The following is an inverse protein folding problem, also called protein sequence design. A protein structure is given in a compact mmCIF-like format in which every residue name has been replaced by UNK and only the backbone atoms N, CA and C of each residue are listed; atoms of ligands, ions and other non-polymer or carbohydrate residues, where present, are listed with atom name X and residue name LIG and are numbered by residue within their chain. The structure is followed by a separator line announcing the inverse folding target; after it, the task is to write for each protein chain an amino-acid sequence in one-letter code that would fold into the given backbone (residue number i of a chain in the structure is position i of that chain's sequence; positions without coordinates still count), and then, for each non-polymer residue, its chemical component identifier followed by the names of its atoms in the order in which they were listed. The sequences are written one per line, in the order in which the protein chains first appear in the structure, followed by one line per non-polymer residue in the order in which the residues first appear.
data_IF_613813711118
#
_entry.id   IF_613813711118
#
_cell.length_a   1.000
_cell.length_b   1.000
_cell.length_c   1.000
_cell.angle_alpha   90.00
_cell.angle_beta   90.00
_cell.angle_gamma   90.00
#
_symmetry.space_group_name_H-M   'P 1'
#
loop_
_entity.id
_entity.type
_entity.pdbx_description
1 polymer ?
#
# COMPACT_ATOMS: atom_id res chain seq x y z
N UNK A 1 24.97 -29.16 -2.03
CA UNK A 1 23.91 -27.71 -2.55
C UNK A 1 25.38 -26.71 -2.77
N UNK A 2 25.51 -26.79 -4.55
CA UNK A 2 26.99 -26.06 -5.06
C UNK A 2 26.83 -24.89 -4.26
N UNK A 3 28.44 -24.47 -3.92
CA UNK A 3 28.67 -23.16 -3.17
C UNK A 3 27.79 -21.59 -3.98
N UNK A 4 28.14 -21.70 -4.91
CA UNK A 4 26.65 -20.95 -5.61
C UNK A 4 25.32 -20.55 -5.73
N UNK A 5 24.97 -21.63 -5.45
CA UNK A 5 23.64 -21.61 -4.57
C UNK A 5 23.22 -20.64 -3.43
N UNK A 6 24.66 -21.15 -2.58
CA UNK A 6 24.69 -20.62 -0.95
C UNK A 6 24.74 -19.30 -1.36
N UNK A 7 25.86 -18.59 -2.08
CA UNK A 7 26.23 -17.28 -2.43
C UNK A 7 25.17 -16.20 -3.00
N UNK A 8 23.84 -16.52 -3.80
CA UNK A 8 23.08 -16.36 -4.77
C UNK A 8 22.21 -15.84 -3.44
N UNK A 9 21.70 -16.86 -2.57
CA UNK A 9 20.72 -17.04 -1.42
C UNK A 9 21.59 -16.15 -0.57
N UNK A 10 22.76 -15.60 -0.12
CA UNK A 10 22.85 -14.83 0.90
C UNK A 10 22.94 -13.31 0.02
N UNK A 11 23.57 -13.31 -0.97
CA UNK A 11 23.07 -12.09 -1.39
C UNK A 11 21.73 -11.50 -2.06
N UNK A 12 21.01 -12.36 -2.36
CA UNK A 12 19.67 -11.90 -2.03
C UNK A 12 18.64 -11.66 -0.46
N UNK A 13 19.13 -12.45 0.57
CA UNK A 13 18.40 -11.72 1.90
C UNK A 13 19.27 -10.14 2.00
N UNK A 14 20.70 -9.92 1.22
CA UNK A 14 21.60 -8.86 2.28
C UNK A 14 20.78 -7.31 1.56
N UNK A 15 20.37 -7.97 0.00
CA UNK A 15 19.68 -6.82 -0.58
C UNK A 15 18.44 -5.88 -0.27
N UNK A 16 17.53 -7.76 0.21
CA UNK A 16 16.30 -7.46 0.53
C UNK A 16 16.17 -6.42 1.99
N UNK A 17 17.47 -6.59 3.06
CA UNK A 17 17.30 -6.28 4.24
C UNK A 17 17.49 -4.74 4.00
N UNK A 18 18.37 -4.31 3.20
CA UNK A 18 18.98 -2.75 2.04
C UNK A 18 17.49 -2.07 2.08
N UNK A 19 16.65 -2.88 1.27
CA UNK A 19 15.34 -1.83 0.72
C UNK A 19 14.58 -1.72 1.95
N UNK A 20 14.17 -2.60 2.86
CA UNK A 20 13.76 -2.27 3.93
C UNK A 20 13.78 -0.81 5.17
N UNK A 21 15.63 -0.82 4.92
CA UNK A 21 15.30 0.39 5.93
C UNK A 21 15.23 1.77 4.46
N UNK A 22 15.64 1.91 3.80
CA UNK A 22 15.00 2.88 2.71
C UNK A 22 13.50 3.45 2.99
N UNK A 23 12.53 2.21 3.21
CA UNK A 23 11.43 1.93 2.66
C UNK A 23 10.53 1.96 4.01
N UNK A 24 9.30 2.69 4.41
CA UNK A 24 8.80 2.80 5.33
C UNK A 24 6.86 2.41 4.59
N UNK A 25 6.26 0.70 5.57
CA UNK A 25 5.19 0.51 4.57
C UNK A 25 4.23 0.52 6.25
N UNK A 26 2.87 1.09 5.41
CA UNK A 26 2.00 0.90 6.28
C UNK A 26 0.90 0.31 5.82
N UNK A 27 -0.08 -0.36 6.14
CA UNK A 27 -1.46 -1.54 6.03
C UNK A 27 -2.60 -0.85 6.79
N UNK A 28 -3.84 -1.15 6.01
CA UNK A 28 -4.34 -1.33 6.93
C UNK A 28 -5.12 -3.15 6.20
N UNK A 29 -5.89 -3.70 7.29
CA UNK A 29 -6.38 -4.70 7.06
C UNK A 29 -7.98 -4.45 7.10
N UNK A 30 -8.63 -5.53 6.90
CA UNK A 30 -10.05 -6.23 6.16
C UNK A 30 -10.83 -4.66 6.72
N UNK A 31 -10.33 -3.92 5.39
CA UNK A 31 -11.26 -2.30 5.56
C UNK A 31 -12.67 -2.80 4.55
N UNK A 32 -13.82 -2.77 4.93
CA UNK A 32 -15.23 -3.06 4.47
C UNK A 32 -15.54 -2.71 3.22
N UNK A 33 -14.78 -2.72 2.24
CA UNK A 33 -15.12 -2.14 0.73
C UNK A 33 -14.50 -2.92 -0.28
N UNK A 34 -14.65 -2.97 -1.28
CA UNK A 34 -14.54 -3.97 -2.93
C UNK A 34 -13.54 -3.13 -3.27
N UNK A 35 -12.19 -3.72 -3.46
CA UNK A 35 -11.52 -3.53 -3.53
C UNK A 35 -10.50 -3.03 -5.31
N UNK A 36 -11.62 -2.91 -5.88
CA UNK A 36 -11.84 -2.37 -7.14
C UNK A 36 -12.19 -0.82 -6.83
N UNK A 37 -13.05 -0.76 -6.15
CA UNK A 37 -13.36 0.82 -5.55
C UNK A 37 -12.29 1.96 -4.71
N UNK A 38 -11.17 0.98 -4.27
CA UNK A 38 -9.90 1.42 -3.56
C UNK A 38 -9.02 1.61 -4.52
N UNK A 39 -8.97 0.68 -5.60
CA UNK A 39 -7.97 0.28 -6.50
C UNK A 39 -7.90 2.02 -7.34
N UNK A 40 -9.28 2.29 -7.64
CA UNK A 40 -9.61 3.81 -8.35
C UNK A 40 -9.26 4.96 -7.76
N UNK A 41 -8.94 4.61 -6.69
CA UNK A 41 -8.30 6.40 -5.59
C UNK A 41 -6.86 5.67 -5.25
N UNK A 42 -6.04 4.37 -5.29
CA UNK A 42 -4.89 4.03 -4.70
C UNK A 42 -3.92 4.12 -6.68
N UNK A 43 -4.16 4.09 -7.75
CA UNK A 43 -4.06 4.11 -8.73
C UNK A 43 -3.54 5.89 -9.08
N UNK A 44 -4.13 6.79 -8.66
CA UNK A 44 -4.28 8.46 -8.67
C UNK A 44 -3.10 8.94 -7.78
N UNK A 45 -2.49 7.99 -6.70
CA UNK A 45 -1.60 8.37 -5.62
C UNK A 45 -0.45 8.25 -6.31
N UNK A 46 -0.08 6.80 -6.91
CA UNK A 46 0.96 5.98 -7.29
C UNK A 46 2.11 7.09 -7.67
N UNK A 47 3.21 7.20 -7.13
CA UNK A 47 4.34 7.70 -7.62
C UNK A 47 4.23 9.37 -7.14
N UNK A 48 3.14 9.77 -6.54
CA UNK A 48 3.20 11.24 -6.26
C UNK A 48 4.01 11.48 -4.56
N UNK A 49 4.33 13.14 -4.86
CA UNK A 49 4.86 13.62 -3.16
C UNK A 49 3.50 13.52 -2.59
N UNK A 50 3.80 13.21 -1.00
CA UNK A 50 3.01 13.51 -0.13
C UNK A 50 2.35 14.69 0.10
N UNK A 51 2.36 15.87 0.14
CA UNK A 51 1.45 16.86 -0.06
C UNK A 51 0.58 17.10 -1.32
N UNK A 52 1.57 16.46 -2.48
CA UNK A 52 -0.18 15.96 -3.55
C UNK A 52 -0.95 15.39 -3.30
N UNK A 53 -0.50 14.21 -2.46
CA UNK A 53 -1.24 12.96 -2.32
C UNK A 53 -2.41 13.48 -1.28
N UNK A 54 -2.35 14.70 -0.26
CA UNK A 54 -3.11 14.95 0.79
C UNK A 54 -4.44 15.70 -0.21
N UNK A 55 -3.40 16.70 -0.75
CA UNK A 55 -4.66 16.85 -1.53
C UNK A 55 -5.59 16.46 -2.27
N UNK A 56 -5.04 15.78 -3.45
CA UNK A 56 -6.12 14.85 -3.94
C UNK A 56 -6.61 13.94 -3.32
N UNK A 57 -6.14 13.77 -2.24
CA UNK A 57 -7.06 12.57 -1.36
C UNK A 57 -8.32 13.47 -0.43
N UNK A 58 -8.15 14.89 -0.36
CA UNK A 58 -9.18 15.61 0.15
C UNK A 58 -10.05 15.81 -0.65
N UNK A 59 -9.86 16.39 -1.94
CA UNK A 59 -10.35 16.52 -3.07
C UNK A 59 -11.56 15.76 -3.62
N UNK A 60 -11.40 14.23 -3.46
CA UNK A 60 -11.60 13.72 -4.33
C UNK A 60 -12.97 12.96 -3.47
N UNK A 61 -13.97 12.86 -4.70
CA UNK A 61 -15.29 12.69 -3.91
C UNK A 61 -15.93 11.14 -3.84
N UNK A 62 -14.40 10.37 -3.53
CA UNK A 62 -14.86 9.55 -3.32
C UNK A 62 -14.92 8.60 -1.54
N UNK A 63 -15.61 7.86 -1.17
CA UNK A 63 -15.77 7.47 -0.08
C UNK A 63 -14.14 6.68 0.16
N UNK A 64 -14.18 6.04 -0.82
CA UNK A 64 -12.51 5.36 -0.48
C UNK A 64 -11.56 6.31 -0.14
N UNK A 65 -11.29 7.75 -0.06
CA UNK A 65 -10.04 8.27 -0.28
C UNK A 65 -10.33 8.59 1.20
N UNK A 66 -10.89 8.77 1.78
CA UNK A 66 -11.05 8.81 3.85
C UNK A 66 -9.78 7.51 4.45
N UNK A 67 -10.33 6.07 4.24
CA UNK A 67 -9.44 5.19 4.79
C UNK A 67 -8.18 5.35 4.36
N UNK A 68 -8.18 5.07 3.33
CA UNK A 68 -6.33 5.94 2.00
C UNK A 68 -5.75 6.94 2.92
N UNK A 69 -6.28 8.08 3.32
CA UNK A 69 -5.85 9.27 3.71
C UNK A 69 -5.31 9.06 5.43
N UNK A 70 -5.81 8.46 5.89
CA UNK A 70 -5.49 8.07 7.40
C UNK A 70 -4.41 7.26 7.14
N UNK A 71 -4.29 6.24 6.31
CA UNK A 71 -3.58 5.62 6.11
C UNK A 71 -1.45 5.87 5.54
N UNK A 72 -2.27 6.81 4.32
CA UNK A 72 -0.91 7.58 3.99
C UNK A 72 -0.53 8.61 5.06
N UNK A 73 -1.36 9.25 5.95
CA UNK A 73 -0.95 10.10 7.16
C UNK A 73 0.05 8.86 8.15
N UNK A 74 -0.61 7.69 8.43
CA UNK A 74 -0.22 7.11 8.99
C UNK A 74 1.37 6.66 8.59
N UNK A 75 1.83 6.56 7.59
CA UNK A 75 2.75 6.22 6.70
C UNK A 75 3.94 7.52 6.95
N UNK A 76 4.21 8.23 6.48
CA UNK A 76 4.08 9.60 7.33
C UNK A 76 4.72 9.85 8.48
N UNK A 77 4.06 9.63 9.27
CA UNK A 77 3.68 9.88 11.13
C UNK A 77 5.17 8.46 11.06
N UNK A 78 4.81 6.89 10.82
CA UNK A 78 5.61 6.21 10.61
C UNK A 78 7.36 6.41 10.25
N UNK A 79 7.40 7.36 9.64
CA UNK A 79 8.72 7.40 8.46
C UNK A 79 9.29 8.55 9.29
N UNK A 80 8.65 9.52 9.84
CA UNK A 80 9.51 9.95 10.99
C UNK A 80 9.94 10.07 11.51
N UNK A 81 9.42 8.98 12.46
CA UNK A 81 8.76 8.78 14.04
C UNK A 81 10.30 7.77 13.81
N UNK A 82 10.63 6.75 12.91
CA UNK A 82 10.87 5.33 13.44
C UNK A 82 12.59 5.53 11.90
N UNK A 83 12.64 6.45 11.13
CA UNK A 83 13.56 6.76 10.21
C UNK A 83 13.84 8.12 9.73
N UNK A 84 13.36 8.67 11.01
CA UNK A 84 13.68 10.07 10.59
C UNK A 84 13.06 10.91 9.32
N UNK A 85 12.58 10.56 8.53
CA UNK A 85 11.98 11.36 7.45
C UNK A 85 11.84 12.67 7.57
N UNK A 86 11.88 13.51 6.02
CA UNK A 86 11.41 14.68 6.11
C UNK A 86 10.08 14.59 5.18
N UNK A 87 8.62 15.04 5.72
CA UNK A 87 7.28 14.86 4.97
C UNK A 87 6.81 15.47 4.08
N UNK A 88 8.28 16.67 3.40
CA UNK A 88 8.16 17.63 2.19
C UNK A 88 8.72 16.26 1.08
N UNK A 89 10.16 15.72 1.67
CA UNK A 89 10.43 14.95 0.55
C UNK A 89 10.44 13.26 1.05
N UNK A 90 9.28 13.04 1.18
CA UNK A 90 8.60 11.94 0.85
C UNK A 90 7.31 11.61 0.09
N UNK A 91 8.02 10.65 -0.73
CA UNK A 91 7.37 9.87 -1.59
C UNK A 91 6.76 8.72 -1.85
N UNK A 92 5.67 8.27 -2.31
CA UNK A 92 4.64 6.77 -2.33
C UNK A 92 5.27 6.42 -3.31
N UNK A 93 5.72 5.63 -3.07
CA UNK A 93 7.00 4.51 -3.75
C UNK A 93 6.08 3.65 -4.44
N UNK A 94 5.30 2.91 -3.62
CA UNK A 94 4.54 1.59 -4.00
C UNK A 94 2.98 1.93 -3.27
N UNK A 95 1.93 1.60 -4.10
CA UNK A 95 0.61 1.34 -3.75
C UNK A 95 0.13 0.60 -4.31
N UNK A 96 -0.55 -0.57 -3.12
CA UNK A 96 -1.21 -1.56 -3.61
C UNK A 96 -2.52 -2.10 -2.91
N UNK A 97 -3.79 -2.95 -3.28
CA UNK A 97 -4.87 -2.99 -2.95
C UNK A 97 -5.21 -4.47 -3.40
N UNK A 98 -5.41 -5.18 -2.46
CA UNK A 98 -5.38 -6.88 -2.77
C UNK A 98 -6.74 -7.13 -1.78
N UNK A 99 -7.32 -8.17 -2.16
CA UNK A 99 -8.67 -8.65 -2.31
C UNK A 99 -8.43 -8.86 -0.72
N UNK A 100 -9.51 -8.49 0.23
CA UNK A 100 -9.04 -9.51 1.81
C UNK A 100 -10.60 -10.82 1.67
N UNK A 101 -11.06 -11.14 2.83
CA UNK A 101 -12.15 -11.94 2.82
C UNK A 101 -13.69 -11.82 2.44
N UNK A 102 -14.33 -12.41 1.54
CA UNK A 102 -15.47 -12.32 1.21
C UNK A 102 -16.50 -12.82 1.92
N UNK A 103 -17.34 -12.54 2.82
CA UNK A 103 -18.36 -12.78 3.37
C UNK A 103 -20.08 -12.60 2.45
N UNK A 104 -20.40 -14.28 2.52
CA UNK A 104 -21.24 -14.07 1.92
C UNK A 104 -22.78 -14.32 3.00
N UNK A 105 -23.85 -13.85 2.18
CA UNK A 105 -25.28 -13.56 2.61
C UNK A 105 -26.26 -14.07 1.58
N UNK A 106 -27.00 -14.98 2.43
CA UNK A 106 -28.23 -14.95 1.37
C UNK A 106 -29.83 -13.74 0.98
N UNK A 107 -29.95 -13.49 -0.43
CA UNK A 107 -30.84 -13.09 -0.58
C UNK A 107 -32.12 -12.95 -1.61
N UNK A 108 -33.00 -13.03 -0.38
CA UNK A 108 -34.70 -14.08 -1.47
C UNK A 108 -34.81 -13.53 -2.23
N UNK A 109 -35.76 -14.03 -3.54
CA UNK A 109 -36.04 -14.02 -4.48
C UNK A 109 -37.26 -14.20 -5.16
N UNK A 110 -38.23 -13.81 -5.91
CA UNK A 110 -39.55 -14.39 -6.20
C UNK A 110 -39.15 -16.12 -7.05
N UNK A 111 -39.99 -16.82 -6.80
CA UNK A 111 -40.14 -18.12 -6.89
C UNK A 111 -39.23 -19.02 -5.75
N UNK A 112 -39.09 -18.46 -4.77
CA UNK A 112 -38.01 -19.92 -3.64
C UNK A 112 -36.61 -19.45 -3.61
N UNK A 113 -36.44 -18.55 -5.19
CA UNK A 113 -35.09 -18.72 -5.03
C UNK A 113 -34.18 -17.74 -4.55
N UNK A 114 -33.10 -18.46 -4.10
CA UNK A 114 -32.20 -16.87 -3.51
C UNK A 114 -30.70 -17.38 -3.84
N UNK A 115 -29.98 -15.82 -3.97
CA UNK A 115 -28.82 -15.64 -4.34
C UNK A 115 -27.94 -15.18 -3.68
N UNK A 116 -26.33 -15.61 -3.57
CA UNK A 116 -25.62 -14.94 -2.62
C UNK A 116 -24.97 -13.63 -3.13
N UNK A 117 -25.24 -12.58 -1.99
CA UNK A 117 -24.72 -10.86 -1.46
C UNK A 117 -23.60 -11.96 -1.46
N UNK A 118 -22.19 -11.15 -1.58
CA UNK A 118 -20.77 -10.99 -1.70
C UNK A 118 -20.35 -9.54 -0.52
N UNK A 119 -20.32 -9.02 -0.03
CA UNK A 119 -19.84 -8.32 1.12
C UNK A 119 -18.45 -8.98 1.44
N UNK A 120 -17.04 -8.32 0.00
CA UNK A 120 -16.26 -7.96 0.36
C UNK A 120 -15.09 -6.99 1.22
N UNK A 121 -14.17 -7.70 1.59
CA UNK A 121 -13.28 -6.41 2.53
C UNK A 121 -12.03 -6.54 1.42
N UNK A 122 -10.77 -5.80 1.73
CA UNK A 122 -9.49 -5.23 1.18
C UNK A 122 -8.46 -4.90 2.07
N UNK A 123 -7.40 -5.21 1.65
CA UNK A 123 -6.14 -4.44 2.32
C UNK A 123 -5.43 -3.70 1.51
N UNK A 124 -5.00 -2.67 2.01
CA UNK A 124 -4.24 -1.65 1.40
C UNK A 124 -2.90 -1.56 2.08
N UNK A 125 -1.74 -1.29 1.00
CA UNK A 125 -0.42 -1.57 1.18
C UNK A 125 0.00 -0.05 0.44
N UNK A 126 0.66 0.78 1.83
CA UNK A 126 1.17 1.90 1.09
C UNK A 126 2.97 2.04 1.45
N UNK A 127 3.66 1.90 0.63
CA UNK A 127 5.24 2.19 0.78
C UNK A 127 5.28 3.37 0.43
N UNK A 128 6.21 4.30 1.49
CA UNK A 128 6.91 5.77 1.75
C UNK A 128 8.74 5.07 1.64
N UNK A 129 8.59 5.69 0.68
CA UNK A 129 10.12 6.58 0.75
C UNK A 129 10.99 7.89 0.36
N UNK A 130 11.98 8.15 1.00
CA UNK A 130 12.76 9.52 1.18
C UNK A 130 13.38 9.81 -0.11
N UNK A 131 12.61 10.33 -0.86
CA UNK A 131 13.32 11.06 -2.71
C UNK A 131 14.94 11.53 -2.05
N UNK A 132 15.37 12.30 -0.93
CA UNK A 132 16.81 12.64 -0.63
C UNK A 132 17.60 11.71 -0.88
N UNK A 133 17.23 10.36 -0.64
CA UNK A 133 18.33 8.88 -0.32
C UNK A 133 17.99 8.28 -1.85
N UNK A 134 17.77 8.94 -2.85
CA UNK A 134 17.66 8.08 -4.32
C UNK A 134 19.09 7.83 -4.91
N UNK A 135 20.18 7.86 -4.44
CA UNK A 135 21.46 8.08 -5.10
C UNK A 135 22.06 6.55 -4.97
N UNK A 136 22.25 5.71 -3.50
CA UNK A 136 22.57 5.03 -3.19
C UNK A 136 22.24 3.28 -4.31
N UNK A 137 21.10 3.45 -4.89
CA UNK A 137 20.71 2.10 -5.49
C UNK A 137 21.23 2.07 -6.99
N UNK A 138 21.68 2.98 -7.25
CA UNK A 138 22.27 2.85 -8.76
C UNK A 138 23.63 2.42 -9.02
N UNK A 139 24.04 2.38 -7.78
CA UNK A 139 25.90 2.35 -7.72
C UNK A 139 25.60 0.83 -7.72
N UNK A 140 25.13 0.00 -7.72
CA UNK A 140 24.73 -2.16 -7.63
C UNK A 140 24.55 -2.32 -8.66
N UNK A 141 24.78 -2.07 -9.92
CA UNK A 141 25.17 -2.69 -11.30
C UNK A 141 26.71 -3.24 -10.95
#
# INVERSE_FOLDING_TARGET
MSKWRKWKRVLRKLKRKKTLITQVKAVAQNICMSAHKARRVVDQIRGRSYEETLMILELMPYRASYPIFKLVYSAAANGSHNKSFNEADSVISKAEVNGGTIMKRLKPRARGHSYPIKRPTCHITIVVRDSSKKETDKISI
#
